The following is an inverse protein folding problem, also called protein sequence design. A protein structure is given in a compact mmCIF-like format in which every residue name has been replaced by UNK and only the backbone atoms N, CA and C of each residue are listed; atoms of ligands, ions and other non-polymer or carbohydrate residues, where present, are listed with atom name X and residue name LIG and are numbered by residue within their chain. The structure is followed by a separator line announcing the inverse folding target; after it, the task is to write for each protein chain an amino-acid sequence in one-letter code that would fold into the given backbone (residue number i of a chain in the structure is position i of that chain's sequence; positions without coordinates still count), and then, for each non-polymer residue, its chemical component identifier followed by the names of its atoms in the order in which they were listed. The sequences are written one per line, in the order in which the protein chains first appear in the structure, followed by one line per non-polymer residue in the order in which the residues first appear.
data_IF_896289599809
#
_entry.id   IF_896289599809
#
_cell.length_a   1.000
_cell.length_b   1.000
_cell.length_c   1.000
_cell.angle_alpha   90.00
_cell.angle_beta   90.00
_cell.angle_gamma   90.00
#
_symmetry.space_group_name_H-M   'P 1'
#
loop_
_entity.id
_entity.type
_entity.pdbx_description
1 polymer ?
#
# COMPACT_ATOMS: atom_id res chain seq x y z
N UNK A 1 -2.87 14.28 9.99
CA UNK A 1 -2.65 13.35 9.72
C UNK A 1 -2.50 13.58 8.50
N UNK A 2 -0.95 12.94 8.37
CA UNK A 2 0.29 13.27 7.67
C UNK A 2 1.00 14.52 7.86
N UNK A 3 2.05 14.07 8.73
CA UNK A 3 2.63 15.66 8.99
C UNK A 3 3.66 15.91 8.02
N UNK A 4 3.57 17.26 7.98
CA UNK A 4 4.51 18.00 6.64
C UNK A 4 5.95 17.05 6.14
N UNK A 5 6.36 16.71 7.18
CA UNK A 5 7.70 15.86 6.83
C UNK A 5 7.63 14.37 6.07
N UNK A 6 6.42 14.07 6.95
CA UNK A 6 6.01 12.73 6.39
C UNK A 6 5.71 12.75 4.48
N UNK A 7 4.61 13.93 4.89
CA UNK A 7 4.05 14.34 3.07
C UNK A 7 4.95 14.51 2.24
N UNK A 8 5.96 15.66 2.65
CA UNK A 8 7.38 15.85 2.06
C UNK A 8 8.17 14.44 1.73
N UNK A 9 8.76 14.04 2.47
CA UNK A 9 9.26 12.16 2.14
C UNK A 9 8.58 11.49 0.73
N UNK A 10 7.11 11.48 1.48
CA UNK A 10 6.18 10.28 0.56
C UNK A 10 6.45 11.32 -0.82
N UNK A 11 5.86 12.50 -0.95
CA UNK A 11 5.98 13.04 -2.29
C UNK A 11 7.54 12.78 -3.25
N UNK A 12 8.65 12.68 -2.69
CA UNK A 12 9.49 12.28 -3.23
C UNK A 12 9.61 10.53 -3.71
N UNK A 13 9.18 10.17 -2.75
CA UNK A 13 9.47 8.77 -3.18
C UNK A 13 7.89 8.94 -4.37
N UNK A 14 7.25 9.02 -4.02
CA UNK A 14 6.04 9.33 -5.32
C UNK A 14 6.71 9.65 -7.33
N UNK A 15 7.25 10.32 -7.09
CA UNK A 15 8.11 10.91 -8.07
C UNK A 15 8.81 9.58 -9.11
N UNK A 16 8.73 8.66 -7.96
CA UNK A 16 9.98 7.45 -8.59
C UNK A 16 9.00 6.43 -9.32
N UNK A 17 7.38 6.65 -9.16
CA UNK A 17 6.26 5.87 -9.53
C UNK A 17 6.57 5.71 -10.91
N UNK A 18 6.78 5.00 -12.20
CA UNK A 18 6.92 4.74 -13.44
C UNK A 18 5.17 4.51 -14.09
N UNK A 19 4.33 4.27 -13.44
CA UNK A 19 3.00 3.54 -13.13
C UNK A 19 1.97 4.28 -12.38
N UNK A 20 1.21 4.12 -13.05
CA UNK A 20 -0.50 4.53 -11.55
C UNK A 20 -0.39 3.45 -11.30
N UNK A 21 -0.75 3.75 -10.12
CA UNK A 21 -1.56 3.02 -8.95
C UNK A 21 -3.10 3.26 -8.65
N UNK A 22 -4.05 2.05 -8.04
CA UNK A 22 -5.11 2.90 -7.04
C UNK A 22 -4.94 2.22 -6.10
N UNK A 23 -5.61 3.23 -5.25
CA UNK A 23 -5.54 2.67 -3.45
C UNK A 23 -7.25 2.16 -3.31
N UNK A 24 -7.55 0.73 -3.31
CA UNK A 24 -8.77 0.46 -3.11
C UNK A 24 -9.35 0.01 -1.61
N UNK A 25 -10.13 0.91 -1.35
CA UNK A 25 -10.27 0.89 0.15
C UNK A 25 -11.03 0.03 0.79
N UNK A 26 -11.44 -0.51 1.58
CA UNK A 26 -12.93 -1.47 1.85
C UNK A 26 -12.89 -0.93 3.28
N UNK A 27 -13.91 0.22 3.08
CA UNK A 27 -14.16 0.32 4.69
C UNK A 27 -16.06 0.50 5.28
N UNK A 28 -15.71 0.73 6.85
CA UNK A 28 -17.08 0.65 7.06
C UNK A 28 -16.94 2.22 7.79
N UNK A 29 -17.99 1.96 8.63
CA UNK A 29 -18.77 3.90 9.92
C UNK A 29 -17.59 3.61 10.99
N UNK A 30 -16.55 3.04 10.92
CA UNK A 30 -16.07 3.20 12.22
C UNK A 30 -15.12 4.26 12.16
N UNK A 31 -14.90 4.84 13.61
CA UNK A 31 -13.61 6.52 13.83
C UNK A 31 -11.99 5.62 12.88
N UNK A 32 -12.11 4.65 13.08
CA UNK A 32 -10.71 3.56 12.28
C UNK A 32 -11.04 3.66 10.85
N UNK A 33 -11.64 3.91 9.99
CA UNK A 33 -12.09 3.85 8.76
C UNK A 33 -12.40 4.99 8.32
N UNK A 34 -12.69 5.85 9.21
CA UNK A 34 -12.75 7.72 8.49
C UNK A 34 -10.72 7.82 9.02
N UNK A 35 -10.07 7.28 9.79
CA UNK A 35 -8.91 7.32 9.99
C UNK A 35 -8.22 6.85 8.80
N UNK A 36 -8.53 5.82 8.40
CA UNK A 36 -7.62 5.27 7.23
C UNK A 36 -8.18 6.05 6.01
N UNK A 37 -9.66 6.05 5.64
CA UNK A 37 -9.57 6.82 4.50
C UNK A 37 -8.97 8.36 4.05
N UNK A 38 -9.05 8.97 4.97
CA UNK A 38 -7.76 9.94 5.25
C UNK A 38 -6.92 9.77 5.02
N UNK A 39 -6.24 8.94 5.60
CA UNK A 39 -4.82 8.85 5.32
C UNK A 39 -4.69 8.26 3.66
N UNK A 40 -5.20 7.59 3.41
CA UNK A 40 -5.69 7.20 1.81
C UNK A 40 -5.61 8.79 1.21
N UNK A 41 -6.76 9.37 1.02
CA UNK A 41 -6.66 10.61 0.79
C UNK A 41 -5.53 11.55 0.64
N UNK A 42 -5.02 11.88 1.74
CA UNK A 42 -3.52 12.65 2.12
C UNK A 42 -2.71 11.72 1.03
N UNK A 43 -2.18 10.57 0.83
CA UNK A 43 -1.72 9.93 0.25
C UNK A 43 -1.69 9.79 -1.74
N UNK A 44 -2.71 9.83 -1.70
CA UNK A 44 -3.49 10.61 -3.40
C UNK A 44 -3.40 11.76 -3.58
N UNK A 45 -3.29 12.64 -2.85
CA UNK A 45 -3.17 13.70 -3.13
C UNK A 45 -1.69 13.99 -3.60
N UNK A 46 -0.77 13.39 -2.78
CA UNK A 46 0.50 13.88 -3.19
C UNK A 46 1.33 13.36 -5.02
N UNK A 47 0.37 13.07 -5.84
CA UNK A 47 0.79 12.25 -6.74
C UNK A 47 0.17 12.42 -8.15
N UNK A 48 -0.41 12.81 -9.14
CA UNK A 48 -1.25 12.17 -9.75
C UNK A 48 -1.11 10.95 -10.56
N UNK A 49 -0.45 10.20 -10.29
CA UNK A 49 0.09 8.75 -10.32
C UNK A 49 -1.13 8.04 -9.64
N UNK A 50 -1.34 8.49 -8.35
CA UNK A 50 -2.23 7.70 -7.23
C UNK A 50 -3.64 8.50 -7.31
N UNK A 51 -4.92 7.25 -7.66
CA UNK A 51 -6.10 7.34 -7.37
C UNK A 51 -6.30 6.78 -6.30
N UNK A 52 -7.62 7.42 -5.38
CA UNK A 52 -8.07 6.76 -4.62
C UNK A 52 -9.91 5.95 -4.99
N UNK A 53 -9.82 5.16 -4.67
CA UNK A 53 -11.11 4.33 -4.49
C UNK A 53 -12.07 3.87 -3.05
N UNK A 54 -12.96 3.79 -2.96
CA UNK A 54 -13.66 3.23 -1.90
C UNK A 54 -15.08 2.46 -2.06
N UNK A 55 -14.83 1.58 -3.05
CA UNK A 55 -15.17 0.51 -3.56
C UNK A 55 -15.04 -0.96 -3.76
N UNK A 56 -13.90 -1.19 -2.58
CA UNK A 56 -13.39 -2.13 -2.49
C UNK A 56 -14.47 -3.56 -1.56
N UNK A 57 -14.45 -4.48 -1.37
CA UNK A 57 -15.39 -5.50 -0.55
C UNK A 57 -14.49 -6.35 0.27
N UNK A 58 -13.48 -6.27 0.91
CA UNK A 58 -12.35 -7.21 1.96
C UNK A 58 -13.44 -7.16 2.72
N UNK A 59 -13.50 -8.50 3.46
CA UNK A 59 -14.35 -8.82 4.77
C UNK A 59 -13.66 -8.10 6.03
N UNK A 60 -12.26 -7.19 5.67
CA UNK A 60 -11.86 -7.05 7.10
C UNK A 60 -11.79 -5.08 6.60
N UNK A 61 -12.54 -4.49 7.92
CA UNK A 61 -12.29 -2.83 7.89
C UNK A 61 -11.99 -2.57 9.12
N UNK A 62 -11.35 -1.32 8.90
CA UNK A 62 -10.71 -0.71 7.91
C UNK A 62 -9.73 -2.04 6.90
N UNK A 63 -9.60 -1.78 5.22
CA UNK A 63 -8.30 -2.45 4.47
C UNK A 63 -8.35 -1.68 3.66
N UNK A 64 -7.24 -2.05 2.93
CA UNK A 64 -7.08 -1.13 1.46
C UNK A 64 -6.47 -1.99 0.82
N UNK A 65 -6.02 -2.24 -0.28
CA UNK A 65 -5.19 -3.08 -1.76
C UNK A 65 -4.32 -1.95 -2.73
N UNK A 66 -3.64 -2.39 -3.04
CA UNK A 66 -2.30 -1.57 -3.60
C UNK A 66 -2.48 -2.42 -5.32
N UNK A 67 -2.84 -1.81 -6.21
CA UNK A 67 -3.92 -2.59 -7.36
C UNK A 67 -2.84 -1.55 -8.63
N UNK A 68 -2.80 -2.05 -9.85
CA UNK A 68 -2.49 -1.20 -11.16
C UNK A 68 -4.19 -0.65 -11.09
N UNK A 69 -4.25 0.08 -12.08
CA UNK A 69 -5.88 0.32 -12.70
C UNK A 69 -6.27 -0.82 -13.31
N UNK A 70 -7.59 -1.08 -12.97
CA UNK A 70 -8.36 -1.92 -13.24
C UNK A 70 -8.00 -3.40 -12.94
N UNK A 71 -6.92 -3.54 -12.25
CA UNK A 71 -6.45 -4.67 -11.74
C UNK A 71 -7.30 -5.20 -10.37
N UNK A 72 -6.95 -6.32 -9.64
CA UNK A 72 -7.43 -7.20 -8.22
C UNK A 72 -5.76 -6.21 -7.73
N UNK A 73 -6.06 -6.08 -6.62
CA UNK A 73 -5.15 -5.89 -5.75
C UNK A 73 -4.16 -6.75 -5.12
N UNK A 74 -2.88 -6.35 -5.08
CA UNK A 74 -1.90 -7.88 -4.97
C UNK A 74 -1.52 -7.29 -3.85
N UNK A 75 -1.02 -6.31 -3.26
CA UNK A 75 -0.76 -6.60 -1.51
C UNK A 75 -2.21 -5.58 -0.91
N UNK A 76 -1.97 -5.87 0.26
CA UNK A 76 -3.53 -5.33 1.46
C UNK A 76 -2.77 -5.32 2.47
N UNK A 77 -3.19 -4.03 3.08
CA UNK A 77 -3.42 -3.81 4.72
C UNK A 77 -4.74 -3.59 4.84
N UNK A 78 -4.48 -4.76 6.22
CA UNK A 78 -5.90 -4.41 6.86
C UNK A 78 -5.40 -3.53 8.62
N UNK A 79 -6.01 -2.68 9.33
CA UNK A 79 -5.48 -1.63 9.95
C UNK A 79 -4.76 -0.91 9.53
N UNK A 80 -4.31 0.12 10.13
CA UNK A 80 -3.45 1.36 9.18
C UNK A 80 -2.30 1.38 9.65
N UNK A 81 -1.19 1.18 8.50
CA UNK A 81 0.18 0.62 7.99
C UNK A 81 0.75 1.80 9.11
N UNK A 82 1.22 2.79 9.70
CA UNK A 82 1.71 3.64 10.78
C UNK A 82 2.99 3.17 11.15
N UNK A 83 3.81 4.29 11.94
CA UNK A 83 5.04 3.46 12.44
C UNK A 83 5.85 2.77 11.90
N UNK A 84 6.72 1.45 12.25
CA UNK A 84 7.04 1.16 11.65
C UNK A 84 6.65 0.44 10.07
N UNK A 85 5.54 0.19 9.98
CA UNK A 85 5.13 -0.61 8.85
C UNK A 85 4.60 1.06 7.96
N UNK A 86 5.13 2.12 8.24
CA UNK A 86 4.98 3.27 7.31
C UNK A 86 5.75 3.02 6.09
N UNK A 87 7.34 2.32 6.37
CA UNK A 87 8.46 2.12 5.09
C UNK A 87 7.68 0.72 4.15
N UNK A 88 6.84 -0.09 4.91
CA UNK A 88 6.46 -1.24 3.86
C UNK A 88 4.88 -0.82 3.01
N UNK A 89 4.31 -0.21 3.91
CA UNK A 89 3.64 1.04 2.97
C UNK A 89 3.97 1.62 1.65
N UNK A 90 5.03 2.11 2.07
CA UNK A 90 6.31 2.89 1.14
C UNK A 90 6.59 2.05 -0.41
N UNK A 91 7.09 0.96 0.48
CA UNK A 91 7.72 0.10 -0.72
C UNK A 91 6.10 -0.58 -1.17
N UNK A 92 5.39 -0.69 -0.63
CA UNK A 92 4.28 -1.59 -1.49
C UNK A 92 3.62 -0.84 -2.67
N UNK A 93 3.70 0.74 -2.13
CA UNK A 93 3.61 1.73 -3.46
C UNK A 93 4.55 1.88 -4.63
N UNK A 94 5.59 2.15 -4.48
CA UNK A 94 6.67 1.87 -5.22
C UNK A 94 6.88 0.59 -6.23
N UNK A 95 6.90 -0.25 -5.78
CA UNK A 95 6.90 -1.78 -6.10
C UNK A 95 5.80 -2.06 -7.32
N UNK A 96 4.54 -1.82 -6.51
CA UNK A 96 3.62 -1.69 -7.58
C UNK A 96 3.43 -0.31 -8.80
N UNK A 97 3.97 0.62 -8.62
CA UNK A 97 4.26 1.68 -9.42
C UNK A 97 5.34 1.33 -10.02
N UNK A 98 6.06 0.52 -10.10
CA UNK A 98 6.97 -0.32 -11.17
C UNK A 98 8.61 0.15 -10.62
N UNK A 99 8.67 0.78 -9.79
CA UNK A 99 10.16 1.16 -8.78
C UNK A 99 11.05 -0.52 -8.64
N UNK A 100 11.74 -0.76 -9.10
CA UNK A 100 12.44 -2.24 -9.02
C UNK A 100 12.65 -2.48 -7.73
N UNK A 101 12.36 -3.80 -7.12
CA UNK A 101 12.76 -4.42 -5.69
C UNK A 101 14.16 -3.98 -5.45
N UNK A 102 15.07 -4.06 -4.33
CA UNK A 102 16.58 -4.18 -4.55
C UNK A 102 16.68 -5.34 -3.71
N UNK A 103 16.42 -6.88 -4.61
CA UNK A 103 16.43 -7.73 -4.50
C UNK A 103 17.49 -8.38 -5.68
N UNK A 104 18.76 -9.61 -5.72
CA UNK A 104 18.84 -9.78 -6.17
C UNK A 104 18.22 -10.78 -7.57
N UNK A 105 19.04 -10.75 -8.70
CA UNK A 105 17.62 -11.27 -9.80
C UNK A 105 17.72 -12.72 -9.72
N UNK A 106 17.97 -13.80 -9.09
CA UNK A 106 18.26 -14.84 -9.05
C UNK A 106 17.28 -15.12 -8.29
N UNK A 107 16.87 -14.04 -6.98
CA UNK A 107 16.26 -14.30 -5.93
C UNK A 107 14.50 -13.70 -6.39
N UNK A 108 14.40 -12.88 -7.71
CA UNK A 108 13.37 -12.16 -8.22
C UNK A 108 12.91 -13.75 -9.38
N UNK A 109 14.19 -14.70 -10.27
CA UNK A 109 13.31 -15.60 -10.33
C UNK A 109 13.13 -16.57 -10.31
N UNK A 110 13.36 -16.69 -8.76
CA UNK A 110 13.37 -18.06 -7.69
C UNK A 110 11.81 -17.93 -7.71
N UNK A 111 11.44 -16.56 -6.83
CA UNK A 111 10.17 -16.16 -6.53
C UNK A 111 8.89 -16.32 -7.62
N UNK A 112 9.59 -15.61 -9.16
CA UNK A 112 8.63 -15.97 -9.73
C UNK A 112 8.34 -17.24 -10.65
N UNK A 113 9.03 -18.13 -10.60
CA UNK A 113 9.28 -19.68 -11.00
C UNK A 113 8.35 -20.53 -9.58
N UNK A 114 7.89 -20.16 -8.38
CA UNK A 114 6.64 -20.62 -7.46
C UNK A 114 5.39 -21.20 -8.21
N UNK A 115 5.52 -22.93 -8.08
CA UNK A 115 4.52 -22.93 -8.47
C UNK A 115 3.22 -22.71 -7.37
N UNK A 116 1.98 -22.72 -7.66
CA UNK A 116 0.93 -22.68 -7.04
C UNK A 116 0.00 -21.39 -7.13
N UNK A 117 -1.00 -21.57 -5.96
CA UNK A 117 -1.38 -20.27 -5.15
C UNK A 117 -1.48 -20.01 -3.59
N UNK A 118 -0.80 -19.02 -3.35
CA UNK A 118 -0.19 -18.67 -2.24
C UNK A 118 -1.19 -17.23 -1.64
N UNK A 119 -1.60 -17.72 -0.28
CA UNK A 119 -2.04 -16.69 0.36
C UNK A 119 -1.40 -16.41 1.85
N UNK A 120 -0.76 -15.19 1.93
CA UNK A 120 -0.32 -15.09 3.05
C UNK A 120 -0.55 -13.90 3.94
N UNK A 121 -0.74 -14.25 4.85
CA UNK A 121 -1.45 -13.16 6.35
C UNK A 121 -0.49 -12.98 7.34
N UNK A 122 0.21 -12.11 7.69
CA UNK A 122 1.08 -11.31 8.62
C UNK A 122 0.35 -10.45 9.51
N UNK A 123 0.41 -11.12 10.07
CA UNK A 123 0.16 -9.95 11.61
C UNK A 123 1.24 -9.28 12.58
N UNK A 124 1.18 -7.68 12.25
CA UNK A 124 1.86 -6.82 13.23
C UNK A 124 1.49 -6.10 14.40
N UNK A 125 2.06 -5.70 15.42
CA UNK A 125 1.83 -4.39 15.67
C UNK A 125 2.38 -3.29 15.78
N UNK A 126 1.84 -2.16 15.64
CA UNK A 126 2.41 -1.08 15.20
C UNK A 126 3.99 -0.46 16.22
N UNK A 127 4.26 -0.66 16.98
CA UNK A 127 5.40 -1.18 18.30
C UNK A 127 5.95 -2.63 17.79
N UNK A 128 5.90 -3.26 16.44
CA UNK A 128 6.61 -4.21 16.59
C UNK A 128 8.07 -3.78 15.78
N UNK A 129 9.53 -4.18 15.76
CA UNK A 129 10.52 -3.49 15.29
C UNK A 129 11.00 -4.23 14.19
N UNK A 130 10.82 -5.72 14.14
CA UNK A 130 10.98 -6.59 13.30
C UNK A 130 10.60 -7.18 12.40
#
# INVERSE_FOLDING_TARGET
MLDTTIKTQLTAYLEKLQQPIELVASLDDSPKSQEMHALLQDIASLSAKVTLRSDGQDARRPSFAVAHPGEAGRIAFAGIPMGHEFTSLVLALLQTGGHPPKVDAETIEQIRGLQGSYQFEVFVSLSCHN
#
